data_IF_747426711099
#
_entry.id   IF_747426711099
#
_cell.length_a   1.000
_cell.length_b   1.000
_cell.length_c   1.000
_cell.angle_alpha   90.00
_cell.angle_beta   90.00
_cell.angle_gamma   90.00
#
_symmetry.space_group_name_H-M   'P 1'
#
loop_
_entity.id
_entity.type
_entity.pdbx_description
1 polymer ?
#
# COMPACT_ATOMS: atom_id res chain seq x y z
N UNK A 1 -35.11 -6.81 25.07
CA UNK A 1 -33.99 -6.27 25.19
C UNK A 1 -32.91 -6.27 23.14
N UNK A 2 -33.13 -5.57 22.64
CA UNK A 2 -32.71 -6.31 21.15
C UNK A 2 -32.08 -5.12 20.50
N UNK A 3 -31.34 -4.33 21.59
CA UNK A 3 -30.03 -2.79 20.88
C UNK A 3 -28.88 -2.83 20.86
N UNK A 4 -28.40 -3.50 21.44
CA UNK A 4 -26.76 -3.94 21.22
C UNK A 4 -26.36 -4.50 20.51
N UNK A 5 -26.88 -5.18 19.82
CA UNK A 5 -25.72 -5.82 18.51
C UNK A 5 -25.62 -5.03 17.02
N UNK A 6 -25.65 -3.54 16.94
CA UNK A 6 -25.53 -3.15 15.89
C UNK A 6 -24.75 -2.01 15.35
N UNK A 7 -23.76 -2.18 16.63
CA UNK A 7 -22.20 -1.65 16.10
C UNK A 7 -21.14 -2.33 16.15
N UNK A 8 -20.45 -3.09 15.37
CA UNK A 8 -19.46 -3.37 14.53
C UNK A 8 -19.31 -4.36 13.17
N UNK A 9 -20.20 -3.40 12.31
CA UNK A 9 -19.84 -4.28 10.87
C UNK A 9 -18.34 -3.63 10.55
N UNK A 10 -17.32 -4.68 11.12
CA UNK A 10 -16.36 -4.15 10.65
C UNK A 10 -16.12 -3.32 9.49
N UNK A 11 -15.99 -2.13 9.33
CA UNK A 11 -15.68 -1.63 8.17
C UNK A 11 -14.48 -2.06 7.20
N UNK A 12 -14.53 -3.38 6.52
CA UNK A 12 -13.47 -3.08 5.49
C UNK A 12 -13.63 -2.33 4.50
N UNK A 13 -13.22 -1.30 4.94
CA UNK A 13 -12.72 -0.28 3.58
C UNK A 13 -12.40 -1.03 2.26
N UNK A 14 -13.96 -1.05 1.68
CA UNK A 14 -13.31 -1.65 0.34
C UNK A 14 -12.08 -1.09 -0.18
N UNK A 15 -11.04 -2.37 -0.96
CA UNK A 15 -9.83 -2.19 -1.62
C UNK A 15 -9.62 -0.49 -2.36
N UNK A 16 -10.54 -0.20 -3.19
CA UNK A 16 -10.27 0.90 -3.51
C UNK A 16 -10.22 2.55 -2.86
N UNK A 17 -11.24 1.97 -1.72
CA UNK A 17 -11.03 3.50 -0.52
C UNK A 17 -10.01 3.39 0.03
N UNK A 18 -9.16 2.58 0.44
CA UNK A 18 -7.60 2.49 1.17
C UNK A 18 -6.88 3.31 0.01
N UNK A 19 -6.96 2.55 -1.19
CA UNK A 19 -5.63 2.73 -2.31
C UNK A 19 -6.13 4.20 -2.58
N UNK A 20 -7.56 5.26 -2.62
CA UNK A 20 -7.55 6.49 -2.44
C UNK A 20 -7.14 7.40 -1.21
N UNK A 21 -7.43 6.86 -0.33
CA UNK A 21 -6.81 7.62 1.02
C UNK A 21 -5.68 7.91 0.57
N UNK A 22 -4.44 6.40 0.36
CA UNK A 22 -3.10 6.39 0.15
C UNK A 22 -2.38 7.31 -1.03
N UNK A 23 -3.42 7.45 -2.05
CA UNK A 23 -3.28 8.49 -3.13
C UNK A 23 -3.25 9.59 -3.39
N UNK A 24 -4.14 10.28 -2.08
CA UNK A 24 -4.25 11.73 -1.47
C UNK A 24 -3.11 11.96 -0.49
N UNK A 25 -2.37 11.08 0.17
CA UNK A 25 -1.20 10.88 1.11
C UNK A 25 0.13 11.27 0.13
N UNK A 26 0.24 10.50 -0.98
CA UNK A 26 0.86 10.28 -1.91
C UNK A 26 1.26 11.72 -2.79
N UNK A 27 0.03 12.08 -3.59
CA UNK A 27 -0.08 13.56 -3.83
C UNK A 27 0.44 14.79 -2.93
N UNK A 28 -0.30 14.67 -1.63
CA UNK A 28 -0.02 15.65 -0.39
C UNK A 28 1.77 15.46 -0.26
N UNK A 29 2.06 14.52 -0.40
CA UNK A 29 4.09 14.51 -0.06
C UNK A 29 4.50 14.91 -1.56
N UNK A 30 4.36 14.74 -2.63
CA UNK A 30 4.80 15.02 -4.17
C UNK A 30 4.41 16.64 -3.77
N UNK A 31 3.12 16.88 -3.70
CA UNK A 31 3.17 19.20 -3.70
C UNK A 31 4.15 19.32 -2.47
N UNK A 32 4.43 18.72 -1.44
CA UNK A 32 5.09 19.09 -0.12
C UNK A 32 6.90 19.30 -0.72
N UNK A 33 7.57 18.18 -1.10
CA UNK A 33 8.43 17.73 -2.12
C UNK A 33 8.71 18.92 -2.95
N UNK A 34 7.82 19.38 -3.70
CA UNK A 34 7.87 20.13 -4.73
C UNK A 34 8.08 21.68 -4.40
N UNK A 35 6.95 22.13 -3.03
CA UNK A 35 6.89 23.23 -2.50
C UNK A 35 8.42 23.05 -1.73
N UNK A 36 8.71 22.18 -0.99
CA UNK A 36 10.29 22.27 -0.36
C UNK A 36 11.24 22.63 -1.63
N UNK A 37 11.27 21.76 -2.59
CA UNK A 37 12.34 22.30 -3.83
C UNK A 37 12.13 23.39 -4.34
N UNK A 38 11.16 23.83 -4.56
CA UNK A 38 10.98 25.54 -4.85
C UNK A 38 11.41 26.40 -3.84
N UNK A 39 11.19 26.50 -2.80
CA UNK A 39 11.51 27.21 -1.43
C UNK A 39 13.53 27.35 -0.98
N UNK A 40 14.09 25.79 -1.49
CA UNK A 40 15.44 25.87 -1.35
C UNK A 40 15.94 25.51 -2.62
N UNK A 41 15.64 26.70 -3.54
CA UNK A 41 16.34 26.68 -5.25
C UNK A 41 16.88 25.41 -5.73
N UNK A 42 15.80 24.17 -5.47
CA UNK A 42 16.60 23.40 -6.22
C UNK A 42 15.97 23.10 -7.22
N UNK A 43 16.72 23.29 -8.71
CA UNK A 43 16.52 23.01 -9.30
C UNK A 43 15.59 21.80 -10.26
N UNK A 44 14.10 22.20 -9.62
CA UNK A 44 12.73 21.66 -10.59
C UNK A 44 13.09 21.93 -11.78
N UNK A 45 13.48 20.74 -12.52
CA UNK A 45 13.95 20.75 -14.24
C UNK A 45 12.53 21.21 -15.02
N UNK A 46 11.69 20.43 -14.52
CA UNK A 46 10.36 20.33 -15.27
C UNK A 46 8.95 21.08 -14.66
N UNK A 47 8.64 22.14 -14.91
CA UNK A 47 6.54 22.31 -14.01
C UNK A 47 5.54 21.65 -15.01
N UNK A 48 6.37 21.11 -16.16
CA UNK A 48 5.23 20.53 -17.42
C UNK A 48 4.76 19.03 -16.63
N UNK A 49 6.32 18.10 -16.00
CA UNK A 49 6.14 16.85 -15.21
C UNK A 49 6.04 16.79 -14.53
N UNK A 50 4.91 18.16 -13.51
CA UNK A 50 4.92 18.16 -12.02
C UNK A 50 3.43 18.05 -12.74
N UNK A 51 2.91 18.83 -13.37
CA UNK A 51 1.70 19.23 -13.69
C UNK A 51 0.96 17.48 -14.52
N UNK A 52 1.98 17.02 -15.67
CA UNK A 52 1.45 15.62 -15.73
C UNK A 52 1.43 14.52 -14.62
N UNK A 53 2.17 14.58 -13.98
CA UNK A 53 2.57 13.66 -12.49
C UNK A 53 0.85 13.73 -11.82
N UNK A 54 0.87 15.02 -11.55
CA UNK A 54 -0.79 15.30 -10.87
C UNK A 54 -2.23 14.44 -11.89
N UNK A 55 -1.99 15.31 -12.87
CA UNK A 55 -3.00 14.72 -14.15
C UNK A 55 -3.16 13.43 -14.15
N UNK A 56 -2.05 12.86 -14.10
CA UNK A 56 -2.27 11.10 -14.05
C UNK A 56 -2.68 10.62 -12.61
N UNK A 57 -2.06 11.03 -11.84
CA UNK A 57 -2.45 10.72 -9.98
C UNK A 57 -4.19 10.93 -10.48
N UNK A 58 -5.03 12.13 -11.06
CA UNK A 58 -5.86 12.94 -10.81
C UNK A 58 -7.01 11.81 -11.91
N UNK A 59 -6.59 11.26 -13.02
CA UNK A 59 -6.90 10.80 -14.17
C UNK A 59 -7.33 9.21 -13.87
N UNK A 60 -5.94 8.56 -13.03
CA UNK A 60 -6.30 7.21 -12.35
C UNK A 60 -7.02 7.28 -11.44
N UNK A 61 -7.40 8.34 -10.27
CA UNK A 61 -8.34 7.97 -9.17
C UNK A 61 -9.54 8.32 -9.58
N UNK A 62 -10.16 9.12 -10.55
CA UNK A 62 -11.46 8.95 -11.67
C UNK A 62 -11.80 8.15 -11.90
N UNK A 63 -10.97 7.28 -13.10
CA UNK A 63 -10.85 6.10 -13.59
C UNK A 63 -11.80 5.07 -12.50
N UNK A 64 -11.18 4.93 -11.34
CA UNK A 64 -10.91 3.88 -10.31
C UNK A 64 -12.33 4.38 -9.79
N UNK A 65 -12.91 5.24 -9.59
CA UNK A 65 -14.34 5.44 -9.27
C UNK A 65 -15.35 5.48 -10.09
N UNK A 66 -15.09 5.39 -11.85
CA UNK A 66 -15.53 4.74 -12.63
C UNK A 66 -16.31 3.53 -13.05
N UNK A 67 -15.23 2.93 -12.57
CA UNK A 67 -14.72 1.54 -13.00
C UNK A 67 -15.68 0.95 -12.13
N UNK A 68 -16.90 -0.09 -13.01
CA UNK A 68 -17.64 -1.17 -12.47
C UNK A 68 -17.68 -2.01 -12.89
N UNK A 69 -16.24 -2.73 -12.72
CA UNK A 69 -15.64 -4.27 -13.74
C UNK A 69 -16.13 -5.28 -12.72
N UNK A 70 -15.88 -6.77 -13.37
CA UNK A 70 -15.90 -7.87 -11.77
C UNK A 70 -14.59 -7.91 -11.62
N UNK A 71 -14.80 -8.33 -9.76
CA UNK A 71 -13.85 -8.72 -9.23
C UNK A 71 -12.09 -8.84 -9.45
N UNK A 72 -12.17 -9.71 -10.78
CA UNK A 72 -10.95 -10.02 -11.09
C UNK A 72 -10.45 -8.65 -12.19
N UNK A 73 -11.12 -7.83 -12.88
CA UNK A 73 -11.05 -6.70 -13.13
C UNK A 73 -9.92 -5.57 -12.55
N UNK A 74 -10.65 -5.40 -11.59
CA UNK A 74 -10.80 -4.25 -10.23
C UNK A 74 -9.77 -4.71 -9.98
N UNK A 75 -9.10 -5.63 -9.47
CA UNK A 75 -7.82 -6.66 -9.02
C UNK A 75 -6.40 -6.17 -9.40
N UNK A 76 -6.69 -6.50 -10.46
CA UNK A 76 -5.92 -6.11 -11.90
C UNK A 76 -5.46 -4.12 -12.18
N UNK A 77 -6.67 -3.97 -12.46
CA UNK A 77 -6.86 -2.09 -12.60
C UNK A 77 -6.01 -1.60 -11.59
N UNK A 78 -6.17 -1.91 -10.11
CA UNK A 78 -5.75 -1.60 -9.00
C UNK A 78 -4.02 -1.91 -9.15
N UNK A 79 -3.63 -2.93 -9.23
CA UNK A 79 -2.30 -3.23 -9.37
C UNK A 79 -1.26 -2.46 -10.70
N UNK A 80 -1.84 -2.24 -11.52
CA UNK A 80 -1.55 -1.24 -12.87
C UNK A 80 -1.81 -0.23 -12.43
N UNK A 81 -2.38 0.34 -11.46
CA UNK A 81 -2.41 1.80 -10.92
C UNK A 81 -1.41 2.27 -10.55
N UNK A 82 -0.87 1.00 -8.73
CA UNK A 82 0.29 1.36 -8.39
C UNK A 82 1.36 0.96 -9.09
N UNK A 83 1.85 0.13 -10.03
CA UNK A 83 2.74 0.41 -10.63
C UNK A 83 3.33 1.73 -11.51
N UNK A 84 2.17 2.08 -12.40
CA UNK A 84 2.11 3.94 -12.24
C UNK A 84 2.86 4.65 -11.53
N UNK A 85 2.24 4.56 -10.56
CA UNK A 85 2.60 5.51 -9.18
C UNK A 85 3.53 5.58 -9.05
N UNK A 86 4.63 3.81 -9.00
CA UNK A 86 5.99 3.88 -8.29
C UNK A 86 6.54 4.10 -9.12
N UNK A 87 6.26 4.48 -10.84
CA UNK A 87 7.17 4.67 -12.20
C UNK A 87 7.50 6.24 -12.08
N UNK A 88 6.12 6.68 -11.79
CA UNK A 88 5.84 8.05 -12.22
C UNK A 88 6.21 8.80 -10.81
N UNK A 89 6.65 8.25 -9.43
CA UNK A 89 7.84 8.91 -7.98
C UNK A 89 8.84 8.78 -8.21
N UNK A 90 9.28 7.41 -9.33
CA UNK A 90 10.73 7.48 -9.62
C UNK A 90 11.20 8.48 -10.86
N UNK A 91 10.33 8.82 -11.89
CA UNK A 91 10.36 9.56 -13.01
C UNK A 91 10.59 10.86 -12.14
N UNK A 92 10.15 11.55 -11.16
CA UNK A 92 10.03 12.48 -10.42
C UNK A 92 11.15 12.84 -9.93
N UNK A 93 11.82 11.74 -9.37
CA UNK A 93 12.72 12.07 -8.65
C UNK A 93 14.11 11.66 -9.31
N UNK A 94 14.31 11.19 -10.58
CA UNK A 94 15.26 11.06 -11.49
C UNK A 94 15.66 12.62 -12.06
N UNK A 95 14.41 13.47 -11.93
CA UNK A 95 14.80 15.13 -12.39
C UNK A 95 14.58 15.88 -11.25
N UNK A 96 14.38 15.53 -9.96
CA UNK A 96 14.42 15.89 -8.86
C UNK A 96 16.17 15.48 -7.74
N UNK A 97 16.78 15.16 -8.77
CA UNK A 97 18.43 14.90 -7.78
C UNK A 97 18.59 13.66 -7.76
N UNK A 98 17.72 12.86 -8.45
CA UNK A 98 18.22 11.51 -8.63
C UNK A 98 17.99 10.40 -7.41
N UNK A 99 19.18 9.31 -7.10
CA UNK A 99 19.60 9.09 -6.26
C UNK A 99 20.11 9.31 -5.00
N UNK A 100 20.41 10.75 -4.99
CA UNK A 100 20.90 11.41 -4.25
C UNK A 100 19.92 12.34 -3.21
N UNK A 101 18.55 12.06 -3.59
CA UNK A 101 17.46 13.26 -3.10
C UNK A 101 16.85 12.29 -2.28
N UNK A 102 16.88 12.81 -0.86
CA UNK A 102 16.28 11.93 0.43
C UNK A 102 14.56 11.64 0.72
N UNK A 103 14.32 12.13 -0.78
CA UNK A 103 12.93 12.14 -0.97
C UNK A 103 12.33 10.31 -1.66
N UNK A 104 13.90 9.96 -1.51
CA UNK A 104 13.87 8.37 -2.06
C UNK A 104 12.99 7.76 -1.48
N UNK A 105 12.47 7.84 0.19
CA UNK A 105 11.93 6.53 0.77
C UNK A 105 10.43 7.18 0.23
N UNK A 106 10.08 7.96 -0.47
CA UNK A 106 8.67 7.75 -1.11
C UNK A 106 8.87 6.48 -1.86
N UNK A 107 9.61 5.91 -2.30
CA UNK A 107 9.38 4.75 -3.26
C UNK A 107 8.83 3.17 -2.26
N UNK A 108 9.02 3.25 -1.11
CA UNK A 108 8.52 2.58 -0.41
C UNK A 108 6.84 2.89 0.11
N UNK A 109 6.64 3.71 -0.58
CA UNK A 109 4.89 3.90 -0.44
C UNK A 109 4.10 3.40 -1.03
N UNK A 110 4.52 2.82 -2.78
CA UNK A 110 4.07 1.89 -3.51
C UNK A 110 4.12 0.52 -2.94
N UNK A 111 5.29 -0.06 -2.46
CA UNK A 111 5.68 -1.03 -1.43
C UNK A 111 4.50 -1.87 -0.47
N UNK A 112 4.72 -0.78 0.85
CA UNK A 112 3.70 -0.47 1.65
C UNK A 112 2.05 -0.69 0.94
N UNK A 113 1.72 -0.20 -0.12
CA UNK A 113 0.42 -0.07 -0.45
C UNK A 113 0.11 -1.72 -1.21
N UNK A 114 0.83 -2.02 -1.76
CA UNK A 114 0.74 -3.58 -2.20
C UNK A 114 1.10 -4.25 -1.09
N UNK A 115 1.27 -4.41 0.07
CA UNK A 115 1.44 -5.10 1.09
C UNK A 115 0.31 -4.96 1.95
N UNK A 116 -0.60 -4.45 1.77
CA UNK A 116 -1.77 -4.17 2.23
C UNK A 116 -2.73 -4.54 1.43
N UNK A 117 -3.04 -4.42 0.33
CA UNK A 117 -3.65 -4.87 -0.63
C UNK A 117 -3.66 -6.02 -1.50
N UNK A 118 -2.87 -6.94 -1.48
CA UNK A 118 -2.28 -7.54 -2.17
C UNK A 118 -1.89 -8.68 -1.21
N UNK A 119 -1.39 -10.43 -1.89
CA UNK A 119 -0.77 -11.74 -0.74
C UNK A 119 0.33 -10.99 -0.68
N UNK A 120 1.44 -11.58 0.06
CA UNK A 120 2.60 -11.35 0.33
C UNK A 120 3.62 -11.36 -1.03
N UNK A 121 3.17 -12.21 -2.02
CA UNK A 121 3.73 -12.63 -2.92
C UNK A 121 4.30 -11.24 -4.24
N UNK A 122 3.04 -10.56 -4.58
CA UNK A 122 2.97 -8.74 -5.25
C UNK A 122 3.75 -8.57 -4.18
N UNK A 123 3.51 -8.37 -2.99
CA UNK A 123 4.47 -7.24 -2.21
C UNK A 123 6.07 -7.47 -2.14
N UNK A 124 6.29 -8.80 -1.99
CA UNK A 124 8.15 -8.91 -2.28
C UNK A 124 8.61 -8.45 -4.32
N UNK A 125 7.35 -8.65 -4.94
CA UNK A 125 7.78 -8.27 -6.48
C UNK A 125 7.81 -6.97 -6.50
N UNK A 126 6.98 -6.07 -5.73
CA UNK A 126 7.09 -4.62 -5.54
C UNK A 126 8.17 -4.12 -4.97
N UNK A 127 8.72 -5.04 -4.14
CA UNK A 127 9.82 -4.82 -3.27
C UNK A 127 11.27 -4.40 -4.04
N UNK A 128 11.36 -5.83 -4.72
CA UNK A 128 12.32 -5.62 -5.33
C UNK A 128 12.29 -4.10 -6.50
N UNK A 129 10.92 -4.79 -7.25
CA UNK A 129 11.05 -3.83 -8.25
C UNK A 129 11.15 -2.20 -7.66
N UNK A 130 10.74 -2.06 -6.81
CA UNK A 130 11.59 -0.48 -6.20
C UNK A 130 12.82 -0.56 -5.15
N UNK A 131 13.44 -0.90 -5.58
CA UNK A 131 14.89 -1.46 -5.36
C UNK A 131 15.63 -1.52 -6.70
N UNK A 132 15.03 -1.64 -7.85
CA UNK A 132 15.21 -1.95 -9.34
C UNK A 132 15.33 -0.05 -9.82
N UNK A 133 13.89 0.42 -9.49
CA UNK A 133 13.96 1.46 -9.87
C UNK A 133 14.97 2.66 -9.02
N UNK A 134 14.96 2.17 -7.68
CA UNK A 134 16.32 2.97 -6.72
C UNK A 134 17.38 2.82 -7.85
N UNK A 135 18.16 1.35 -7.81
CA UNK A 135 19.09 1.11 -8.51
C UNK A 135 19.44 1.91 -9.79
N UNK A 136 18.52 1.69 -10.56
CA UNK A 136 18.40 2.50 -12.12
C UNK A 136 18.52 3.87 -11.70
N UNK A 137 17.94 4.96 -10.64
CA UNK A 137 18.28 6.33 -10.49
C UNK A 137 20.15 6.62 -10.12
N UNK A 138 20.55 5.60 -9.96
CA UNK A 138 21.67 5.47 -9.21
C UNK A 138 22.89 5.70 -10.81
N UNK A 139 22.15 5.35 -11.59
CA UNK A 139 22.90 4.78 -13.11
C UNK A 139 22.20 6.54 -13.64
N UNK A 140 21.58 7.07 -13.44
CA UNK A 140 20.86 8.15 -14.30
C UNK A 140 22.02 9.27 -13.59
N UNK A 141 22.95 10.01 -14.94
CA UNK A 141 24.17 11.18 -14.43
C UNK A 141 23.30 12.54 -13.99
N UNK A 142 23.86 12.61 -12.59
CA UNK A 142 23.57 13.67 -12.01
C UNK A 142 23.71 14.74 -12.86
N UNK A 143 22.57 15.14 -13.31
CA UNK A 143 23.00 16.55 -14.22
C UNK A 143 23.33 18.28 -13.92
N UNK A 144 23.44 17.53 -12.46
CA UNK A 144 24.07 19.01 -11.89
C UNK A 144 25.36 18.54 -11.41
N UNK A 145 25.97 18.16 -12.35
CA UNK A 145 27.68 17.62 -12.32
C UNK A 145 28.27 18.25 -13.27
N UNK A 146 27.75 19.33 -13.61
CA UNK A 146 28.47 20.34 -15.05
C UNK A 146 30.25 20.34 -14.65
N UNK A 147 30.39 19.89 -13.17
CA UNK A 147 31.61 20.22 -12.50
C UNK A 147 32.54 18.97 -12.66
N UNK A 148 32.10 17.83 -12.85
CA UNK A 148 32.41 16.49 -12.14
C UNK A 148 33.57 16.24 -13.65
N UNK A 149 33.22 16.81 -14.85
CA UNK A 149 33.89 16.50 -15.98
C UNK A 149 35.70 16.71 -16.04
N UNK A 150 35.68 17.17 -15.07
CA UNK A 150 37.71 17.80 -14.73
C UNK A 150 38.44 17.04 -13.82
N UNK A 151 37.86 15.46 -13.60
CA UNK A 151 38.71 15.00 -12.35
C UNK A 151 39.32 13.40 -13.07
N UNK A 152 40.21 13.99 -14.34
CA UNK A 152 40.96 12.95 -15.06
C UNK A 152 42.31 13.48 -14.58
N UNK A 153 43.06 13.03 -13.51
CA UNK A 153 44.59 13.04 -13.57
C UNK A 153 45.06 14.10 -12.03
N UNK A 154 44.75 13.36 -10.73
CA UNK A 154 45.28 13.89 -9.90
C UNK A 154 45.37 12.73 -9.23
N UNK A 155 46.26 11.84 -8.48
CA UNK A 155 47.14 10.78 -7.41
C UNK A 155 46.97 11.60 -6.00
N UNK A 156 46.10 11.86 -5.58
CA UNK A 156 45.73 11.67 -3.80
C UNK A 156 44.40 11.37 -3.47
N UNK A 157 44.39 10.70 -2.02
CA UNK A 157 43.41 9.70 -1.77
C UNK A 157 42.83 10.97 -0.59
N UNK A 158 41.80 11.23 -0.59
CA UNK A 158 40.84 11.89 0.40
C UNK A 158 39.75 13.54 -0.14
N UNK A 159 38.96 12.82 -0.43
CA UNK A 159 37.46 13.41 0.19
C UNK A 159 36.49 13.34 -0.92
N UNK A 160 36.33 12.53 -1.62
CA UNK A 160 35.40 12.45 -2.91
C UNK A 160 34.53 11.17 -1.81
N UNK A 161 35.04 10.21 -0.81
CA UNK A 161 34.39 8.85 0.27
C UNK A 161 33.05 9.51 0.91
N UNK A 162 32.89 10.62 1.54
CA UNK A 162 31.65 10.44 2.21
C UNK A 162 30.85 11.00 1.28
N UNK A 163 30.53 11.55 0.12
CA UNK A 163 29.36 11.43 -0.56
C UNK A 163 29.13 10.18 -0.99
N UNK A 164 29.76 9.85 -1.80
CA UNK A 164 29.63 8.22 -1.98
C UNK A 164 29.22 7.13 -1.20
N UNK A 165 29.93 7.00 0.09
CA UNK A 165 29.52 6.58 1.23
C UNK A 165 28.16 6.43 1.47
N UNK A 166 27.71 7.97 2.19
CA UNK A 166 26.30 8.40 2.18
C UNK A 166 25.33 7.76 1.53
N UNK A 167 25.71 7.87 0.07
CA UNK A 167 24.78 7.16 -0.97
C UNK A 167 24.55 6.04 -0.72
N UNK A 168 25.49 5.59 -0.82
CA UNK A 168 25.83 4.18 -0.72
C UNK A 168 24.56 3.13 0.40
N UNK A 169 25.31 4.10 1.78
CA UNK A 169 24.11 3.99 3.18
C UNK A 169 23.04 4.32 2.95
N UNK A 170 22.47 5.04 2.02
CA UNK A 170 20.68 5.21 1.65
C UNK A 170 20.13 4.20 0.63
N UNK A 171 20.99 3.35 0.27
CA UNK A 171 20.91 2.59 -0.54
C UNK A 171 20.49 1.55 0.39
N UNK A 172 21.33 0.76 1.27
CA UNK A 172 21.56 0.19 2.07
C UNK A 172 19.84 0.23 3.26
N UNK A 173 19.70 1.30 3.64
CA UNK A 173 18.70 1.74 4.60
C UNK A 173 16.99 1.40 3.86
N UNK A 174 17.21 1.93 2.28
CA UNK A 174 16.09 2.03 2.04
C UNK A 174 16.19 0.21 1.27
N UNK A 175 16.86 -0.29 0.97
CA UNK A 175 16.89 -1.85 0.37
C UNK A 175 15.94 -2.80 1.88
N UNK A 176 16.86 -2.29 3.34
CA UNK A 176 16.57 -3.01 4.14
C UNK A 176 14.86 -2.31 4.62
N UNK A 177 14.92 -1.25 4.36
CA UNK A 177 13.38 -1.13 4.23
C UNK A 177 12.11 -1.49 3.60
N UNK A 178 12.47 -1.67 2.52
CA UNK A 178 11.75 -2.19 1.35
C UNK A 178 11.06 -3.29 2.13
N UNK A 179 12.07 -4.54 2.28
CA UNK A 179 12.11 -5.76 2.94
C UNK A 179 11.29 -5.49 3.96
N UNK A 180 11.45 -5.28 5.11
CA UNK A 180 11.04 -5.05 6.39
C UNK A 180 9.42 -4.37 5.95
N UNK A 181 9.60 -3.32 5.74
CA UNK A 181 8.09 -2.89 5.33
C UNK A 181 7.23 -4.48 4.40
N UNK A 182 7.25 -4.66 3.13
CA UNK A 182 7.30 -5.71 2.54
C UNK A 182 6.44 -6.94 3.65
N UNK A 183 7.65 -7.68 3.97
CA UNK A 183 7.70 -8.82 4.78
C UNK A 183 6.00 -8.84 6.42
N UNK A 184 6.97 -7.56 6.98
CA UNK A 184 5.85 -7.11 8.05
C UNK A 184 4.35 -6.87 8.02
N UNK A 185 4.11 -6.02 7.09
CA UNK A 185 2.89 -5.40 6.29
C UNK A 185 2.12 -6.62 5.84
N UNK A 186 3.11 -7.43 4.65
CA UNK A 186 2.10 -8.54 4.42
C UNK A 186 1.78 -9.44 5.41
N UNK A 187 2.64 -9.76 6.35
CA UNK A 187 2.61 -11.38 7.66
C UNK A 187 0.70 -10.56 8.33
N UNK A 188 1.57 -9.14 9.09
CA UNK A 188 0.29 -8.87 9.54
C UNK A 188 -1.44 -8.89 8.53
N UNK A 189 -1.29 -8.62 7.26
CA UNK A 189 -2.32 -8.59 6.56
C UNK A 189 -2.82 -9.95 6.59
N UNK A 190 -1.98 -11.01 6.41
CA UNK A 190 -2.09 -12.51 6.15
C UNK A 190 -2.80 -12.70 7.38
N UNK A 191 -2.40 -12.42 8.39
CA UNK A 191 -2.76 -13.11 10.12
C UNK A 191 -3.97 -12.38 10.11
N UNK A 192 -4.33 -11.78 9.89
CA UNK A 192 -5.25 -10.34 10.49
C UNK A 192 -6.81 -11.40 9.28
N UNK A 193 -6.56 -12.11 8.18
CA UNK A 193 -7.59 -12.48 7.33
C UNK A 193 -7.84 -13.96 7.59
N UNK A 194 -6.47 -14.46 8.34
CA UNK A 194 -6.66 -15.74 8.90
C UNK A 194 -7.55 -15.81 9.99
N UNK A 195 -7.55 -15.01 10.96
CA UNK A 195 -8.27 -14.48 11.66
C UNK A 195 -9.62 -14.18 12.08
N UNK A 196 -10.11 -13.52 10.54
CA UNK A 196 -10.81 -13.10 10.28
C UNK A 196 -12.03 -14.27 10.22
N UNK A 197 -11.11 -14.90 8.96
CA UNK A 197 -11.87 -16.23 8.96
C UNK A 197 -12.41 -17.48 9.51
N UNK A 198 -11.16 -17.22 10.96
CA UNK A 198 -11.74 -18.13 11.96
C UNK A 198 -12.86 -17.66 12.93
N UNK A 199 -12.95 -15.92 12.99
CA UNK A 199 -13.71 -15.62 13.65
C UNK A 199 -15.67 -16.02 13.34
N UNK A 200 -15.58 -15.37 11.80
CA UNK A 200 -16.80 -15.83 10.74
C UNK A 200 -17.06 -17.16 10.78
N UNK A 201 -16.29 -18.26 10.76
CA UNK A 201 -16.87 -19.82 11.03
C UNK A 201 -17.59 -20.00 12.52
N UNK A 202 -16.65 -19.53 14.06
CA UNK A 202 -17.22 -19.59 14.90
C UNK A 202 -18.61 -19.15 15.27
N UNK A 203 -18.96 -18.10 14.63
CA UNK A 203 -20.13 -16.97 14.58
C UNK A 203 -21.30 -18.32 14.18
N UNK A 204 -20.69 -18.64 12.86
CA UNK A 204 -21.77 -19.27 11.79
C UNK A 204 -22.20 -20.49 12.86
N UNK A 205 -21.35 -21.33 13.59
CA UNK A 205 -21.21 -22.87 14.19
C UNK A 205 -22.00 -22.28 15.57
N UNK A 206 -22.15 -20.97 16.35
CA UNK A 206 -23.03 -20.38 17.06
C UNK A 206 -24.50 -20.65 16.65
N UNK A 207 -24.53 -19.84 15.14
CA UNK A 207 -26.09 -19.07 14.88
C UNK A 207 -26.44 -20.86 14.46
N UNK A 208 -25.98 -21.69 14.13
CA UNK A 208 -26.49 -22.90 13.93
C UNK A 208 -26.82 -24.10 15.20
N UNK A 209 -26.09 -23.83 16.11
CA UNK A 209 -26.45 -24.19 17.36
C UNK A 209 -27.61 -23.67 18.13
N UNK A 210 -28.06 -22.24 18.01
CA UNK A 210 -29.09 -21.54 18.45
C UNK A 210 -30.39 -22.12 17.84
N UNK A 211 -30.33 -22.14 15.95
CA UNK A 211 -31.12 -22.61 15.43
C UNK A 211 -31.85 -24.16 15.57
N UNK A 212 -31.27 -25.17 16.32
CA UNK A 212 -31.01 -26.52 16.70
C UNK A 212 -31.97 -26.39 17.85
N UNK A 213 -31.32 -25.91 19.25
CA UNK A 213 -31.77 -25.33 20.15
C UNK A 213 -33.03 -24.62 20.56
N UNK A 214 -33.93 -23.58 19.28
CA UNK A 214 -35.12 -23.05 19.07
C UNK A 214 -35.62 -23.75 18.61
N UNK A 215 -35.49 -24.98 17.80
CA UNK A 215 -36.23 -26.30 17.11
C UNK A 215 -36.57 -27.38 18.11
N UNK A 216 -35.48 -27.92 18.66
CA UNK A 216 -35.56 -28.24 19.88
C UNK A 216 -36.55 -28.22 21.22
N UNK A 217 -36.23 -26.70 21.20
CA UNK A 217 -37.34 -26.75 22.25
C UNK A 217 -38.49 -26.60 22.13
N UNK A 218 -38.94 -25.83 20.82
CA UNK A 218 -40.29 -25.94 19.92
C UNK A 218 -41.10 -27.04 20.14
N UNK A 219 -40.34 -27.96 19.42
CA UNK A 219 -40.54 -29.69 19.43
C UNK A 219 -40.89 -30.24 20.84
N UNK A 220 -40.00 -29.36 21.98
CA UNK A 220 -40.32 -29.72 22.97
C UNK A 220 -41.90 -29.84 24.04
N UNK A 221 -41.71 -28.07 23.83
CA UNK A 221 -43.44 -27.50 24.29
C UNK A 221 -44.71 -28.73 23.69
N UNK A 222 -44.95 -28.51 22.12
CA UNK A 222 -45.56 -29.37 21.09
C UNK A 222 -45.97 -30.21 21.78
N UNK A 223 -44.56 -31.34 22.06
CA UNK A 223 -44.86 -32.65 22.85
C UNK A 223 -45.50 -32.48 24.16
N UNK A 224 -45.21 -31.79 25.35
CA UNK A 224 -45.51 -31.35 26.11
C UNK A 224 -47.16 -31.46 25.89
N UNK A 225 -47.84 -30.46 25.12
CA UNK A 225 -48.95 -29.99 24.90
C UNK A 225 -49.67 -31.31 24.67
N UNK A 226 -49.22 -31.63 23.69
CA UNK A 226 -49.73 -33.01 23.21
C UNK A 226 -49.92 -34.50 24.29
N UNK A 227 -48.71 -34.22 25.44
CA UNK A 227 -48.76 -35.19 26.43
C UNK A 227 -50.61 -35.02 27.56
N UNK A 228 -50.66 -33.94 27.41
CA UNK A 228 -51.51 -33.03 28.64
C UNK A 228 -52.85 -33.94 28.50
N UNK A 229 -53.39 -33.76 27.48
CA UNK A 229 -55.01 -34.77 27.42
C UNK A 229 -55.10 -35.85 27.35
N UNK A 230 -53.79 -36.88 26.82
CA UNK A 230 -53.94 -37.80 26.95
C UNK A 230 -53.59 -38.84 28.18
N UNK A 231 -53.36 -38.14 29.60
CA UNK A 231 -53.44 -38.39 30.67
C UNK A 231 -54.83 -38.10 31.75
N UNK A 232 -55.80 -37.58 31.08
CA UNK A 232 -57.24 -37.58 31.69
C UNK A 232 -58.44 -38.34 30.76
N UNK A 233 -57.67 -39.56 29.75
CA UNK A 233 -58.37 -40.37 29.23
C UNK A 233 -58.36 -41.91 29.97
#
# INVERSE_FOLDING_TARGET
>A
MNSIFSRNSLNTDHPIQQLQRFRWVLIALELLASLIGYLFEYPIHSWSLLCFVIAVHVFTNISLKLWRGNQGSEQRFIAISILIDLFMITALLAMTGGASNGFVAILLLPVAVTAVLFSALPSYLMAILSIGCYSLLLQVPLSTDAHAMHQHNSTMPSSTEPFSQHISQMWWAFSFSAFIVSWFIGAQTQRISSTSAQLTKLQQKQLQHEQVLAVATYAANAAHDLATPLQNL
#
